data_IF_949143609353
#
_entry.id   IF_949143609353
#
_cell.length_a   1.000
_cell.length_b   1.000
_cell.length_c   1.000
_cell.angle_alpha   90.00
_cell.angle_beta   90.00
_cell.angle_gamma   90.00
#
_symmetry.space_group_name_H-M   'P 1'
#
loop_
_entity.id
_entity.type
_entity.pdbx_description
1 polymer ?
#
# COMPACT_ATOMS: atom_id res chain seq x y z
N UNK A 1 -24.00 -39.31 38.35
CA UNK A 1 -23.13 -38.22 38.56
C UNK A 1 -21.98 -38.02 38.26
N UNK A 2 -22.14 -37.26 36.39
CA UNK A 2 -20.54 -37.75 35.85
C UNK A 2 -19.81 -36.69 36.08
N UNK A 3 -18.68 -36.90 37.21
CA UNK A 3 -17.52 -35.98 37.76
C UNK A 3 -17.26 -35.15 36.32
N UNK A 4 -16.95 -33.56 36.57
CA UNK A 4 -16.53 -32.74 35.46
C UNK A 4 -15.23 -33.18 35.24
N UNK A 5 -14.61 -33.39 34.30
CA UNK A 5 -13.06 -33.39 34.24
C UNK A 5 -12.73 -31.71 33.62
N UNK A 6 -12.31 -31.34 35.07
CA UNK A 6 -10.93 -30.04 34.51
C UNK A 6 -10.23 -29.97 33.17
N UNK A 7 -10.90 -28.93 32.34
CA UNK A 7 -9.61 -29.30 31.69
C UNK A 7 -8.45 -28.46 31.26
N UNK A 8 -6.92 -28.78 31.23
CA UNK A 8 -6.18 -27.71 31.36
C UNK A 8 -5.11 -28.02 30.28
N UNK A 9 -4.85 -26.74 30.00
CA UNK A 9 -3.82 -26.96 28.56
C UNK A 9 -3.00 -25.82 29.08
N UNK A 10 -1.56 -25.96 28.80
CA UNK A 10 -0.16 -25.59 29.03
C UNK A 10 0.82 -25.20 27.51
N UNK A 11 0.87 -24.13 27.77
CA UNK A 11 1.82 -24.03 26.56
C UNK A 11 3.37 -22.87 26.92
N UNK A 12 4.12 -23.65 26.63
CA UNK A 12 5.51 -22.89 26.53
C UNK A 12 5.97 -22.30 25.41
N UNK A 13 6.41 -20.99 25.39
CA UNK A 13 6.36 -20.00 24.52
C UNK A 13 8.17 -19.63 24.47
N UNK A 14 9.19 -20.07 23.49
CA UNK A 14 10.33 -19.51 23.41
C UNK A 14 10.92 -17.92 23.13
N UNK A 15 11.29 -17.13 23.48
CA UNK A 15 11.67 -15.74 23.54
C UNK A 15 13.08 -16.11 22.73
N UNK A 16 14.11 -15.21 21.78
CA UNK A 16 15.10 -15.22 21.95
C UNK A 16 16.39 -14.83 22.86
N UNK A 17 15.90 -13.63 24.07
CA UNK A 17 16.79 -13.41 24.36
C UNK A 17 15.50 -13.13 26.09
N UNK A 18 16.37 -13.49 27.58
CA UNK A 18 15.64 -13.19 28.69
C UNK A 18 15.19 -11.89 28.72
N UNK A 19 15.49 -10.69 28.33
CA UNK A 19 15.06 -9.77 28.39
C UNK A 19 14.14 -9.68 27.82
N UNK A 20 13.37 -10.23 26.43
CA UNK A 20 12.20 -10.18 25.95
C UNK A 20 11.49 -10.92 26.26
N UNK A 21 11.60 -12.04 27.31
CA UNK A 21 10.68 -12.80 27.67
C UNK A 21 10.30 -12.12 28.93
N UNK A 22 11.06 -11.60 29.87
CA UNK A 22 10.09 -10.48 31.03
C UNK A 22 9.49 -9.46 30.51
N UNK A 23 9.70 -8.44 29.29
CA UNK A 23 8.87 -7.84 28.89
C UNK A 23 7.59 -8.00 28.30
N UNK A 24 7.58 -9.13 27.67
CA UNK A 24 6.79 -10.19 27.21
C UNK A 24 5.51 -10.47 28.72
N UNK A 25 6.20 -10.38 29.48
CA UNK A 25 5.91 -11.59 30.76
C UNK A 25 4.76 -10.01 31.47
N UNK A 26 5.68 -9.04 31.57
CA UNK A 26 5.37 -7.60 32.02
C UNK A 26 4.23 -7.07 31.54
N UNK A 27 3.83 -7.48 30.39
CA UNK A 27 3.03 -6.44 29.54
C UNK A 27 1.49 -7.74 29.77
N UNK A 28 1.69 -8.92 29.26
CA UNK A 28 0.95 -10.01 29.36
C UNK A 28 0.11 -10.62 30.33
N UNK A 29 0.89 -10.46 31.81
CA UNK A 29 0.23 -10.50 33.11
C UNK A 29 -1.01 -9.48 33.87
N UNK A 30 -0.76 -7.59 33.12
CA UNK A 30 -1.37 -6.81 33.03
C UNK A 30 -3.22 -7.48 32.93
N UNK A 31 -3.32 -8.34 31.74
CA UNK A 31 -4.52 -8.38 31.59
C UNK A 31 -4.81 -9.38 31.92
N UNK A 32 -6.16 -9.65 33.16
CA UNK A 32 -6.34 -10.36 33.88
C UNK A 32 -7.90 -10.59 32.69
N UNK A 33 -8.15 -12.39 32.85
CA UNK A 33 -8.66 -12.69 32.59
C UNK A 33 -10.55 -12.48 33.11
N UNK A 34 -11.24 -11.88 32.05
CA UNK A 34 -12.66 -11.44 32.57
C UNK A 34 -13.27 -12.35 33.21
N UNK A 35 -14.33 -11.90 34.70
CA UNK A 35 -14.80 -12.62 35.32
C UNK A 35 -15.81 -14.21 35.07
N UNK A 36 -16.30 -13.38 33.65
CA UNK A 36 -17.51 -13.89 32.82
C UNK A 36 -16.88 -15.24 32.08
N UNK A 37 -15.41 -15.56 31.88
CA UNK A 37 -14.75 -16.84 31.20
C UNK A 37 -14.88 -17.86 31.54
N UNK A 38 -15.32 -18.05 33.01
CA UNK A 38 -15.15 -19.24 33.93
C UNK A 38 -13.42 -20.17 33.40
N UNK A 39 -12.54 -19.13 33.24
CA UNK A 39 -11.30 -20.24 32.95
C UNK A 39 -10.14 -19.24 33.74
N UNK A 40 -9.46 -19.79 34.29
CA UNK A 40 -7.80 -20.04 35.08
C UNK A 40 -7.02 -19.75 34.41
N UNK A 41 -6.52 -18.62 34.10
CA UNK A 41 -5.17 -18.26 33.52
C UNK A 41 -4.32 -17.94 34.85
N UNK A 42 -2.73 -18.68 34.61
CA UNK A 42 -1.58 -18.12 34.85
C UNK A 42 -0.35 -18.09 34.20
N UNK A 43 -0.02 -17.41 34.28
CA UNK A 43 1.35 -17.35 33.28
C UNK A 43 2.54 -16.93 34.33
N UNK A 44 3.84 -17.86 33.99
CA UNK A 44 4.75 -17.47 34.89
C UNK A 44 6.01 -17.26 33.82
N UNK A 45 7.11 -17.15 34.42
CA UNK A 45 8.33 -16.83 33.25
C UNK A 45 9.12 -18.02 33.72
N UNK A 46 9.84 -18.68 33.20
CA UNK A 46 11.13 -19.57 33.13
C UNK A 46 11.92 -19.00 32.28
N UNK A 47 13.18 -18.26 32.63
CA UNK A 47 14.26 -17.44 31.94
C UNK A 47 14.21 -16.86 30.58
N UNK A 48 14.37 -17.62 29.64
CA UNK A 48 13.52 -17.46 28.45
C UNK A 48 12.51 -18.04 27.87
N UNK A 49 11.77 -18.37 28.81
CA UNK A 49 10.60 -18.91 28.08
C UNK A 49 9.44 -18.76 29.16
N UNK A 50 8.11 -18.40 28.38
CA UNK A 50 6.78 -18.06 29.00
C UNK A 50 5.95 -19.07 28.85
N UNK A 51 5.65 -19.61 30.51
CA UNK A 51 4.69 -20.69 30.44
C UNK A 51 3.09 -20.03 30.49
N UNK A 52 2.23 -20.68 30.17
CA UNK A 52 0.91 -20.65 30.34
C UNK A 52 0.15 -21.66 30.78
N UNK A 53 -0.30 -21.41 31.59
CA UNK A 53 -1.71 -22.79 31.72
C UNK A 53 -2.80 -21.70 32.01
N UNK A 54 -3.69 -22.31 31.33
CA UNK A 54 -4.42 -22.20 31.06
C UNK A 54 -5.89 -23.41 31.51
N UNK A 55 -7.13 -23.05 32.61
CA UNK A 55 -7.86 -24.21 33.31
C UNK A 55 -9.44 -24.05 33.00
N UNK A 56 -10.49 -24.63 32.55
CA UNK A 56 -11.99 -24.17 32.57
C UNK A 56 -12.01 -25.82 32.94
N UNK A 57 -13.72 -25.64 33.32
CA UNK A 57 -15.00 -26.66 33.08
C UNK A 57 -15.28 -26.97 31.62
N UNK A 58 -15.74 -26.27 30.68
CA UNK A 58 -15.79 -26.48 29.43
C UNK A 58 -14.86 -26.55 28.21
N UNK A 59 -14.57 -26.65 27.54
CA UNK A 59 -13.43 -26.77 26.22
C UNK A 59 -13.73 -25.99 25.35
N UNK A 60 -15.04 -25.45 25.53
CA UNK A 60 -15.19 -24.08 24.57
C UNK A 60 -14.60 -22.57 25.28
N UNK A 61 -14.73 -22.44 26.58
CA UNK A 61 -14.03 -21.30 27.13
C UNK A 61 -12.61 -21.48 27.33
N UNK A 62 -12.13 -22.83 27.47
CA UNK A 62 -10.40 -22.81 27.43
C UNK A 62 -9.84 -22.46 26.24
N UNK A 63 -11.05 -22.75 24.90
CA UNK A 63 -10.36 -22.51 23.38
C UNK A 63 -10.80 -21.30 23.27
N UNK A 64 -11.53 -20.16 23.81
CA UNK A 64 -11.61 -18.29 23.61
C UNK A 64 -10.41 -17.69 24.19
N UNK A 65 -9.81 -18.95 25.30
CA UNK A 65 -8.88 -17.74 26.20
C UNK A 65 -7.39 -18.22 25.41
N UNK A 66 -7.35 -19.49 25.02
CA UNK A 66 -6.19 -19.47 24.38
C UNK A 66 -6.09 -18.63 22.92
N UNK A 67 -7.15 -18.91 22.20
CA UNK A 67 -7.40 -17.79 21.54
C UNK A 67 -6.56 -16.34 21.34
N UNK A 68 -7.51 -15.81 22.17
CA UNK A 68 -7.36 -14.26 22.78
C UNK A 68 -5.73 -14.26 23.40
N UNK A 69 -4.99 -15.23 24.46
CA UNK A 69 -3.55 -15.09 25.06
C UNK A 69 -2.95 -14.85 23.27
N UNK A 70 -3.13 -16.00 22.37
CA UNK A 70 -2.28 -15.95 20.99
C UNK A 70 -2.58 -14.91 20.36
N UNK A 71 -3.79 -13.92 20.04
CA UNK A 71 -4.17 -12.47 19.71
C UNK A 71 -2.82 -11.89 20.24
N UNK A 72 -3.34 -11.90 21.83
CA UNK A 72 -2.55 -10.68 22.57
C UNK A 72 -0.82 -10.81 21.83
N UNK A 73 -0.52 -12.17 21.96
CA UNK A 73 0.99 -12.46 21.72
C UNK A 73 1.74 -12.28 20.14
N UNK A 74 0.93 -12.23 19.31
CA UNK A 74 0.66 -11.95 18.03
C UNK A 74 1.09 -10.19 17.90
N UNK A 75 0.07 -9.65 18.96
CA UNK A 75 0.00 -7.92 18.66
C UNK A 75 1.54 -7.82 19.34
N UNK A 76 2.22 -8.51 20.62
CA UNK A 76 2.94 -8.30 20.73
C UNK A 76 4.53 -8.14 19.98
N UNK A 77 4.71 -9.48 19.30
CA UNK A 77 5.44 -10.04 18.24
C UNK A 77 5.16 -9.02 17.01
N UNK A 78 4.08 -8.55 16.24
CA UNK A 78 4.33 -7.38 15.26
C UNK A 78 4.18 -5.92 16.41
N UNK A 79 4.86 -5.74 17.00
CA UNK A 79 5.79 -4.61 17.30
C UNK A 79 7.27 -4.49 17.03
N UNK A 80 7.86 -5.08 15.80
CA UNK A 80 8.99 -4.65 15.16
C UNK A 80 9.13 -3.61 14.53
N UNK A 81 9.96 -2.45 14.98
CA UNK A 81 10.65 -1.49 14.43
C UNK A 81 10.16 -0.89 13.44
N UNK A 82 8.89 -0.78 12.20
CA UNK A 82 8.65 -0.04 11.61
C UNK A 82 7.09 0.81 11.76
N UNK A 83 6.69 0.17 13.10
CA UNK A 83 5.63 1.65 13.63
C UNK A 83 6.08 2.72 13.69
N UNK A 84 5.73 3.72 12.86
CA UNK A 84 5.52 5.43 13.43
C UNK A 84 5.26 5.65 14.98
N UNK A 85 5.47 4.43 15.67
CA UNK A 85 4.36 4.37 16.76
C UNK A 85 6.33 5.34 17.66
N UNK A 86 5.93 6.18 18.87
CA UNK A 86 6.83 7.04 18.96
C UNK A 86 7.44 6.69 19.97
N UNK A 87 8.50 5.54 19.55
CA UNK A 87 9.92 4.67 20.57
C UNK A 87 10.35 5.42 21.51
N UNK A 88 10.48 5.45 22.88
CA UNK A 88 11.47 6.04 23.42
C UNK A 88 12.57 6.37 23.14
N UNK A 89 13.41 5.85 22.65
CA UNK A 89 14.88 6.00 21.57
C UNK A 89 14.54 7.04 20.58
N UNK A 90 13.82 7.15 19.70
CA UNK A 90 12.83 8.03 18.79
C UNK A 90 12.91 9.62 19.39
N UNK A 91 12.43 9.88 20.57
CA UNK A 91 11.91 10.92 21.20
C UNK A 91 13.16 11.37 21.74
N UNK A 92 14.40 11.06 22.43
CA UNK A 92 15.37 11.75 22.91
C UNK A 92 16.27 12.01 22.05
N UNK A 93 16.11 11.54 20.29
CA UNK A 93 16.88 12.08 19.53
C UNK A 93 16.23 13.08 19.01
N UNK A 94 15.14 13.52 19.17
CA UNK A 94 13.98 14.59 18.92
C UNK A 94 15.02 15.74 19.84
N UNK A 95 13.95 15.54 21.04
CA UNK A 95 14.56 16.18 22.29
C UNK A 95 15.97 16.87 22.18
N UNK A 96 16.96 15.61 21.79
CA UNK A 96 18.42 16.62 21.78
C UNK A 96 18.87 17.16 20.08
N UNK A 97 18.17 16.67 19.19
CA UNK A 97 18.05 18.26 18.01
C UNK A 97 17.11 19.53 18.29
N UNK A 98 16.36 19.45 19.13
CA UNK A 98 15.62 20.49 19.32
C UNK A 98 16.77 21.33 20.31
N UNK A 99 17.25 20.80 21.33
CA UNK A 99 17.93 21.64 21.92
C UNK A 99 19.51 22.28 21.55
N UNK A 100 19.54 21.42 20.93
CA UNK A 100 20.84 21.74 19.85
C UNK A 100 20.38 22.80 18.55
N UNK A 101 19.40 22.71 18.05
CA UNK A 101 18.60 24.16 16.76
C UNK A 101 18.17 25.02 18.13
N UNK A 102 18.16 25.02 19.43
CA UNK A 102 17.98 26.22 20.30
C UNK A 102 19.12 26.90 20.39
N UNK A 103 19.85 26.38 20.77
CA UNK A 103 21.05 26.79 21.79
C UNK A 103 21.89 27.10 20.47
N UNK A 104 22.33 26.94 19.03
CA UNK A 104 22.68 27.50 17.70
C UNK A 104 22.09 28.74 17.29
N UNK A 105 20.75 28.60 17.37
CA UNK A 105 19.41 29.79 17.36
C UNK A 105 19.61 31.40 18.14
N UNK A 106 20.38 30.99 19.14
CA UNK A 106 19.85 31.72 20.57
C UNK A 106 21.56 32.20 19.68
N UNK A 107 22.70 31.59 20.01
CA UNK A 107 24.15 31.90 19.38
C UNK A 107 23.34 33.02 18.07
N UNK A 108 23.03 32.48 17.44
CA UNK A 108 22.61 32.73 15.81
C UNK A 108 22.63 34.41 16.03
N UNK A 109 21.26 34.83 16.89
CA UNK A 109 20.94 35.97 17.33
C UNK A 109 21.47 36.86 17.95
N UNK A 110 22.24 36.63 18.81
CA UNK A 110 23.22 36.77 19.54
C UNK A 110 24.34 37.18 18.59
N UNK A 111 24.90 36.70 18.21
CA UNK A 111 25.88 36.76 16.91
C UNK A 111 25.47 38.45 16.55
N UNK A 112 24.26 37.95 15.51
CA UNK A 112 23.61 38.70 14.77
C UNK A 112 23.36 40.37 15.27
N UNK A 113 22.84 40.59 16.59
CA UNK A 113 22.43 41.59 17.12
C UNK A 113 23.45 42.72 17.82
N UNK A 114 24.67 41.64 17.90
CA UNK A 114 25.87 42.15 18.73
C UNK A 114 26.89 42.87 18.07
N UNK A 115 27.26 44.05 18.03
CA UNK A 115 27.73 44.97 17.24
C UNK A 115 29.32 44.34 17.19
N UNK A 116 30.09 44.61 16.08
CA UNK A 116 31.58 43.92 16.01
C UNK A 116 32.57 44.47 16.53
N UNK A 117 32.25 45.94 17.53
CA UNK A 117 33.31 46.57 18.09
C UNK A 117 33.36 45.82 19.30
N UNK A 118 32.60 44.99 20.15
CA UNK A 118 32.71 43.73 21.25
C UNK A 118 33.22 42.46 21.10
N UNK A 119 32.83 42.16 19.33
CA UNK A 119 33.66 41.30 19.48
C UNK A 119 35.57 41.36 19.04
N UNK A 120 35.93 42.51 18.50
CA UNK A 120 36.95 42.98 18.01
C UNK A 120 37.80 43.22 19.19
N UNK A 121 36.97 43.68 20.65
CA UNK A 121 37.57 43.80 22.24
C UNK A 121 37.72 42.31 23.09
N UNK A 122 37.32 41.28 22.52
CA UNK A 122 37.48 40.22 22.98
C UNK A 122 38.33 38.52 21.94
N UNK A 123 39.48 40.07 21.05
CA UNK A 123 40.20 39.12 20.16
C UNK A 123 39.40 38.58 19.33
N UNK A 124 38.12 38.84 18.56
CA UNK A 124 37.90 37.76 17.04
C UNK A 124 37.85 38.60 16.33
N UNK A 125 38.27 38.75 15.56
CA UNK A 125 38.87 39.95 14.28
C UNK A 125 38.62 38.95 12.50
N UNK A 126 38.55 37.49 12.69
CA UNK A 126 37.88 36.80 11.75
C UNK A 126 36.49 36.44 11.79
N UNK A 127 36.06 36.71 11.82
CA UNK A 127 34.32 36.26 11.94
C UNK A 127 33.48 37.00 10.72
N UNK A 128 32.72 36.03 10.32
CA UNK A 128 32.03 35.90 9.14
C UNK A 128 31.09 37.51 8.87
N UNK A 129 31.27 38.14 7.74
CA UNK A 129 30.33 39.24 7.69
C UNK A 129 28.61 39.49 8.34
N UNK A 130 28.60 40.36 8.82
CA UNK A 130 26.97 40.46 9.33
C UNK A 130 25.90 40.19 8.04
N UNK A 131 26.27 40.65 6.88
CA UNK A 131 25.79 40.30 5.71
C UNK A 131 25.46 38.79 5.84
N UNK A 132 25.81 37.43 6.73
CA UNK A 132 25.44 36.39 6.62
C UNK A 132 24.01 36.33 7.02
N UNK A 133 24.16 37.35 8.07
CA UNK A 133 22.95 37.02 9.19
C UNK A 133 21.35 37.27 8.54
N UNK A 134 21.48 38.17 6.98
CA UNK A 134 20.17 38.22 6.29
C UNK A 134 20.72 37.13 5.14
N UNK A 135 21.71 37.02 4.69
CA UNK A 135 21.27 35.44 3.51
C UNK A 135 21.16 34.61 4.28
N UNK A 136 21.62 33.98 5.18
CA UNK A 136 21.20 32.55 5.58
C UNK A 136 19.82 32.55 5.72
N UNK A 137 18.81 33.00 5.81
CA UNK A 137 17.50 33.46 6.33
C UNK A 137 16.86 33.07 4.67
N UNK A 138 17.19 34.40 4.38
CA UNK A 138 16.54 34.49 3.19
C UNK A 138 17.23 32.96 2.08
N UNK A 139 18.30 32.55 2.20
CA UNK A 139 18.60 30.96 1.10
C UNK A 139 18.09 29.72 2.04
N UNK A 140 17.43 29.77 3.10
CA UNK A 140 16.96 28.75 3.91
C UNK A 140 14.94 28.94 3.60
N UNK A 141 14.93 30.03 3.31
CA UNK A 141 13.44 30.23 2.91
C UNK A 141 13.02 29.85 1.10
N UNK A 142 14.51 30.17 0.44
CA UNK A 142 14.56 29.62 -0.96
C UNK A 142 14.47 28.32 -0.96
N UNK A 143 15.52 27.57 0.13
CA UNK A 143 15.44 26.19 -0.42
C UNK A 143 14.50 25.23 0.01
N UNK A 144 13.73 25.85 1.34
CA UNK A 144 11.95 25.76 1.64
C UNK A 144 10.86 25.32 0.02
N UNK A 145 11.01 26.32 -0.33
CA UNK A 145 10.02 26.94 -1.12
C UNK A 145 10.49 26.06 -2.52
N UNK A 146 11.81 26.07 -2.94
CA UNK A 146 11.91 25.10 -3.75
C UNK A 146 11.30 23.53 -4.05
N UNK A 147 12.17 23.16 -3.01
CA UNK A 147 11.92 22.04 -2.01
C UNK A 147 10.13 21.66 -2.06
N UNK A 148 9.58 22.49 -1.54
CA UNK A 148 8.31 21.76 -1.21
C UNK A 148 7.41 22.12 -2.43
N UNK A 149 7.66 22.84 -3.26
CA UNK A 149 7.20 23.23 -4.68
C UNK A 149 7.54 22.23 -5.72
N UNK A 150 8.87 22.07 -5.56
CA UNK A 150 9.74 21.65 -6.93
C UNK A 150 9.91 20.25 -6.91
N UNK A 151 10.76 19.92 -5.40
CA UNK A 151 12.02 19.00 -5.32
C UNK A 151 10.79 18.01 -4.78
N UNK A 152 9.55 18.23 -3.65
CA UNK A 152 8.86 17.01 -3.44
C UNK A 152 7.51 16.68 -4.75
N UNK A 153 6.95 17.28 -4.97
CA UNK A 153 6.10 17.06 -5.90
C UNK A 153 7.33 16.46 -6.98
N UNK A 154 7.87 16.76 -7.63
CA UNK A 154 8.92 15.83 -8.94
C UNK A 154 9.22 14.89 -7.77
N UNK A 155 10.04 14.35 -7.02
CA UNK A 155 9.96 13.03 -6.45
C UNK A 155 9.00 12.34 -6.16
N UNK A 156 7.83 12.94 -5.84
CA UNK A 156 6.79 12.37 -5.81
C UNK A 156 6.11 10.97 -7.04
N UNK A 157 6.25 12.32 -8.25
CA UNK A 157 5.91 11.95 -9.52
C UNK A 157 6.81 11.14 -10.22
N UNK A 158 7.86 11.21 -9.44
CA UNK A 158 8.94 9.87 -9.91
C UNK A 158 9.03 8.65 -9.26
N UNK A 159 8.31 8.62 -8.15
CA UNK A 159 8.21 7.42 -7.39
C UNK A 159 6.73 6.72 -8.15
N UNK A 160 5.92 7.68 -8.28
CA UNK A 160 5.00 6.99 -8.99
C UNK A 160 4.85 5.63 -10.58
N UNK A 161 3.81 4.97 -10.11
CA UNK A 161 4.57 3.93 -11.76
C UNK A 161 4.00 4.25 -12.82
N UNK A 162 4.40 3.86 -13.70
CA UNK A 162 3.92 4.01 -14.88
C UNK A 162 2.40 4.28 -15.59
N UNK A 163 2.01 5.34 -16.50
CA UNK A 163 0.78 6.08 -16.44
C UNK A 163 0.58 4.79 -17.12
N UNK A 164 0.81 3.76 -18.02
CA UNK A 164 -0.20 2.52 -18.82
C UNK A 164 -0.05 1.72 -17.35
N UNK A 165 0.71 1.49 -16.47
CA UNK A 165 0.47 0.38 -15.61
C UNK A 165 -0.89 0.52 -15.22
N UNK A 166 -1.42 -0.71 -15.28
CA UNK A 166 -2.74 -1.18 -14.63
C UNK A 166 -3.25 -0.91 -12.95
N UNK A 167 -1.83 -0.74 -12.17
CA UNK A 167 -2.21 -0.37 -10.62
C UNK A 167 -2.52 0.66 -10.66
N UNK A 168 -1.92 1.92 -11.25
CA UNK A 168 -2.30 3.22 -11.24
C UNK A 168 -3.92 3.28 -11.04
N UNK A 169 -4.93 2.29 -11.87
CA UNK A 169 -6.56 2.42 -12.07
C UNK A 169 -6.97 1.76 -11.05
N UNK A 170 -6.48 0.37 -11.02
CA UNK A 170 -7.38 -0.35 -10.28
C UNK A 170 -6.13 -0.94 -9.53
N UNK A 171 -6.52 -0.93 -7.74
CA UNK A 171 -5.68 -1.76 -6.89
C UNK A 171 -5.82 -3.48 -6.78
N UNK A 172 -5.05 -3.97 -5.98
CA UNK A 172 -4.92 -5.63 -5.56
C UNK A 172 -6.08 -5.57 -4.62
N UNK A 173 -7.08 -4.49 -4.20
CA UNK A 173 -7.92 -4.98 -3.58
C UNK A 173 -9.67 -4.78 -4.44
N UNK A 174 -9.26 -4.31 -5.39
CA UNK A 174 -10.53 -3.81 -6.51
C UNK A 174 -11.32 -5.21 -6.38
N UNK A 175 -12.94 -5.15 -6.13
CA UNK A 175 -13.51 -6.66 -6.23
C UNK A 175 -14.32 -6.28 -7.24
N UNK A 176 -14.42 -6.67 -7.76
CA UNK A 176 -14.91 -7.58 -9.64
C UNK A 176 -15.64 -8.29 -8.65
N UNK A 177 -17.14 -8.58 -9.20
CA UNK A 177 -17.75 -9.40 -9.05
C UNK A 177 -18.03 -10.37 -10.38
N UNK A 178 -18.84 -11.60 -10.28
CA UNK A 178 -18.93 -12.05 -11.36
C UNK A 178 -20.22 -11.49 -11.85
N UNK A 179 -20.45 -11.74 -13.29
CA UNK A 179 -21.59 -10.96 -13.79
C UNK A 179 -22.67 -12.21 -13.89
N UNK A 180 -22.52 -13.38 -13.73
CA UNK A 180 -23.14 -14.74 -14.74
C UNK A 180 -24.45 -15.04 -13.62
N UNK A 181 -25.75 -14.66 -14.01
CA UNK A 181 -26.76 -15.02 -13.75
C UNK A 181 -27.40 -16.24 -13.83
N UNK A 182 -28.12 -16.84 -12.94
CA UNK A 182 -28.44 -18.40 -12.99
C UNK A 182 -30.03 -18.41 -13.54
N UNK A 183 -30.44 -19.41 -14.08
CA UNK A 183 -31.95 -19.80 -14.38
C UNK A 183 -32.62 -18.79 -13.97
N UNK A 184 -32.75 -19.10 -11.89
CA UNK A 184 -33.47 -18.94 -11.39
C UNK A 184 -33.52 -17.45 -10.99
N UNK A 185 -32.57 -16.75 -11.93
CA UNK A 185 -32.55 -15.48 -11.14
C UNK A 185 -31.59 -14.84 -10.18
N UNK A 186 -31.01 -15.39 -9.53
CA UNK A 186 -29.93 -15.50 -9.01
C UNK A 186 -28.22 -14.75 -9.18
N UNK A 187 -27.42 -14.39 -8.91
CA UNK A 187 -26.44 -14.05 -9.48
C UNK A 187 -25.27 -14.42 -8.65
N UNK A 188 -23.61 -14.88 -9.01
CA UNK A 188 -22.78 -15.57 -8.66
C UNK A 188 -22.15 -14.37 -7.81
N UNK A 189 -21.82 -14.76 -6.60
CA UNK A 189 -21.65 -13.74 -5.70
C UNK A 189 -20.00 -13.69 -5.75
N UNK A 190 -19.18 -14.63 -6.00
CA UNK A 190 -18.24 -14.98 -6.14
C UNK A 190 -17.26 -13.96 -7.10
N UNK A 191 -16.10 -13.25 -6.11
CA UNK A 191 -15.08 -12.66 -6.63
C UNK A 191 -14.01 -12.83 -7.92
N UNK A 192 -14.02 -12.26 -8.52
CA UNK A 192 -13.03 -12.71 -9.90
C UNK A 192 -11.57 -12.18 -9.79
N UNK A 193 -11.24 -13.44 -9.47
CA UNK A 193 -9.67 -13.44 -9.49
C UNK A 193 -8.79 -12.66 -10.78
N UNK A 194 -7.70 -11.45 -10.49
CA UNK A 194 -6.93 -11.14 -11.03
C UNK A 194 -7.73 -10.73 -12.42
N UNK A 195 -8.92 -9.75 -12.57
CA UNK A 195 -10.04 -9.18 -13.61
C UNK A 195 -9.37 -8.58 -14.48
N UNK A 196 -7.91 -7.70 -14.28
CA UNK A 196 -7.21 -7.19 -15.16
C UNK A 196 -6.20 -7.60 -15.70
N UNK A 197 -5.78 -9.34 -15.51
CA UNK A 197 -4.79 -10.11 -16.07
C UNK A 197 -4.14 -9.73 -17.56
N UNK A 198 -5.45 -9.84 -18.47
CA UNK A 198 -5.24 -9.75 -20.29
C UNK A 198 -5.15 -8.28 -20.63
N UNK A 199 -5.12 -7.16 -20.28
CA UNK A 199 -5.33 -5.88 -20.78
C UNK A 199 -6.03 -5.04 -19.99
N UNK A 200 -6.77 -4.09 -20.84
CA UNK A 200 -7.96 -3.26 -20.05
C UNK A 200 -9.34 -3.79 -20.33
N UNK A 201 -9.36 -5.34 -20.44
CA UNK A 201 -10.13 -6.04 -20.50
C UNK A 201 -10.73 -6.73 -19.23
N UNK A 202 -12.14 -6.00 -18.46
CA UNK A 202 -12.04 -6.40 -16.97
C UNK A 202 -12.41 -7.97 -17.24
N UNK A 203 -12.46 -9.21 -16.77
CA UNK A 203 -13.10 -10.80 -16.81
C UNK A 203 -14.12 -10.89 -15.85
N UNK A 204 -15.36 -10.28 -16.83
CA UNK A 204 -16.74 -10.71 -16.37
C UNK A 204 -17.23 -11.94 -15.52
N UNK A 205 -16.82 -12.60 -15.27
CA UNK A 205 -16.58 -14.22 -14.78
C UNK A 205 -16.00 -14.32 -14.18
N UNK A 206 -16.36 -15.07 -12.98
CA UNK A 206 -15.25 -15.99 -12.36
C UNK A 206 -14.68 -17.12 -12.76
N UNK A 207 -13.71 -17.48 -12.24
CA UNK A 207 -12.83 -19.05 -12.79
C UNK A 207 -14.08 -20.22 -13.26
N UNK A 208 -15.04 -20.62 -12.37
CA UNK A 208 -15.85 -21.38 -12.77
C UNK A 208 -17.18 -21.46 -13.70
N UNK A 209 -17.16 -19.96 -13.75
CA UNK A 209 -18.24 -20.01 -15.21
C UNK A 209 -17.53 -19.11 -16.65
N UNK A 210 -15.86 -18.93 -16.13
CA UNK A 210 -15.24 -18.63 -17.40
C UNK A 210 -15.11 -20.18 -18.60
N UNK A 211 -15.50 -21.07 -18.18
CA UNK A 211 -15.13 -22.19 -19.34
C UNK A 211 -16.48 -22.50 -19.40
N UNK A 212 -17.18 -21.85 -19.84
CA UNK A 212 -18.73 -21.74 -20.85
C UNK A 212 -18.55 -20.56 -21.35
N UNK A 213 -17.74 -19.88 -22.01
CA UNK A 213 -17.60 -19.31 -22.90
C UNK A 213 -16.18 -18.96 -23.27
N UNK A 214 -15.46 -19.75 -23.15
CA UNK A 214 -14.06 -19.29 -23.08
C UNK A 214 -13.26 -20.54 -23.88
N UNK A 215 -14.08 -19.99 -25.44
CA UNK A 215 -12.84 -20.06 -26.60
C UNK A 215 -13.47 -19.16 -28.28
N UNK A 216 -13.91 -18.27 -27.99
CA UNK A 216 -13.97 -16.68 -28.91
C UNK A 216 -13.02 -15.97 -28.53
N UNK A 217 -11.94 -16.16 -28.35
CA UNK A 217 -11.15 -15.65 -29.03
C UNK A 217 -11.13 -15.31 -30.61
N UNK A 218 -12.13 -14.68 -30.79
CA UNK A 218 -11.96 -14.73 -32.36
C UNK A 218 -10.76 -14.04 -32.82
N UNK A 219 -10.30 -14.09 -33.75
CA UNK A 219 -9.03 -13.64 -33.91
C UNK A 219 -9.25 -11.99 -34.44
N UNK A 220 -9.11 -11.20 -33.42
CA UNK A 220 -9.20 -9.79 -33.48
C UNK A 220 -8.55 -8.86 -34.15
N UNK A 221 -8.26 -9.65 -35.19
CA UNK A 221 -7.96 -8.89 -36.50
C UNK A 221 -8.66 -9.45 -37.63
N UNK A 222 -10.10 -8.69 -37.95
CA UNK A 222 -10.64 -9.30 -39.30
C UNK A 222 -9.68 -8.92 -39.99
N UNK A 223 -9.02 -10.65 -40.40
CA UNK A 223 -8.31 -10.82 -41.63
C UNK A 223 -9.20 -10.69 -42.80
N UNK A 224 -9.42 -9.58 -43.29
CA UNK A 224 -10.36 -9.26 -44.91
C UNK A 224 -10.12 -10.75 -45.73
N UNK A 225 -11.23 -11.27 -45.78
CA UNK A 225 -11.30 -12.69 -46.48
C UNK A 225 -11.16 -12.41 -47.87
N UNK A 226 -10.45 -13.19 -48.64
CA UNK A 226 -10.33 -13.03 -50.74
C UNK A 226 -12.18 -13.28 -50.68
N UNK A 227 -13.07 -13.33 -50.43
CA UNK A 227 -14.42 -13.51 -50.94
C UNK A 227 -15.38 -12.55 -50.22
N UNK A 228 -16.64 -12.08 -51.01
CA UNK A 228 -17.81 -11.37 -50.31
C UNK A 228 -18.68 -11.92 -50.60
N UNK A 229 -19.49 -12.28 -49.28
CA UNK A 229 -20.48 -13.33 -49.25
C UNK A 229 -21.93 -12.18 -49.11
N UNK A 230 -21.86 -11.01 -49.64
CA UNK A 230 -22.76 -10.26 -49.22
C UNK A 230 -23.99 -10.85 -50.31
N UNK A 231 -25.13 -10.97 -49.65
CA UNK A 231 -26.61 -11.37 -50.18
C UNK A 231 -27.50 -10.37 -51.29
N UNK A 232 -27.12 -9.07 -51.31
CA UNK A 232 -27.79 -7.86 -52.09
C UNK A 232 -26.37 -7.55 -53.16
N UNK A 233 -26.54 -7.84 -54.10
CA UNK A 233 -25.35 -7.75 -55.36
C UNK A 233 -25.31 -6.11 -55.71
N UNK A 234 -26.38 -5.31 -55.53
CA UNK A 234 -25.97 -3.72 -55.65
C UNK A 234 -25.22 -3.10 -54.55
N UNK A 235 -24.81 -3.13 -53.54
CA UNK A 235 -24.32 -2.85 -52.27
C UNK A 235 -22.62 -2.99 -52.19
N UNK A 236 -22.58 -4.38 -52.46
CA UNK A 236 -20.89 -4.57 -52.11
C UNK A 236 -20.43 -3.83 -52.89
N UNK A 237 -18.93 -3.00 -52.07
CA UNK A 237 -18.11 -2.16 -52.77
C UNK A 237 -17.13 -2.88 -53.15
N UNK A 238 -16.69 -3.78 -52.98
CA UNK A 238 -15.37 -5.34 -53.31
C UNK A 238 -16.46 -5.46 -54.76
N UNK A 239 -17.21 -5.61 -55.29
CA UNK A 239 -18.17 -5.96 -56.43
C UNK A 239 -17.88 -4.86 -57.48
N UNK A 240 -17.80 -3.65 -56.97
CA UNK A 240 -17.99 -2.54 -57.30
C UNK A 240 -16.70 -1.63 -58.08
N UNK A 241 -15.43 -2.01 -56.80
CA UNK A 241 -14.28 -2.18 -57.25
C UNK A 241 -13.57 -2.99 -57.03
N UNK A 242 -13.09 -3.69 -57.49
CA UNK A 242 -12.45 -5.50 -57.36
C UNK A 242 -10.52 -4.56 -57.02
N UNK A 243 -10.35 -3.56 -57.34
CA UNK A 243 -9.06 -3.07 -57.23
C UNK A 243 -8.50 -2.59 -56.12
N UNK A 244 -10.10 -2.39 -54.77
CA UNK A 244 -9.60 -2.15 -53.20
C UNK A 244 -9.27 -2.71 -52.44
N UNK A 245 -9.42 -4.20 -52.46
CA UNK A 245 -8.84 -5.04 -51.85
C UNK A 245 -7.32 -5.06 -51.21
N UNK A 246 -6.63 -4.39 -52.28
CA UNK A 246 -5.03 -4.56 -51.83
C UNK A 246 -5.37 -3.24 -51.32
N UNK A 247 -5.98 -2.33 -51.31
CA UNK A 247 -5.80 -0.93 -50.33
C UNK A 247 -7.09 -1.23 -48.82
N UNK A 248 -7.63 -1.98 -48.73
CA UNK A 248 -7.94 -2.32 -47.42
C UNK A 248 -7.30 -3.14 -46.70
N UNK A 249 -6.47 -4.24 -47.37
CA UNK A 249 -5.12 -4.79 -46.90
C UNK A 249 -4.02 -4.20 -45.80
N UNK A 250 -3.90 -3.06 -46.85
CA UNK A 250 -2.48 -2.28 -46.77
C UNK A 250 -3.03 -1.27 -45.08
N UNK A 251 -4.27 -0.78 -44.70
CA UNK A 251 -4.56 -0.24 -44.07
C UNK A 251 -4.14 -1.78 -42.73
N UNK A 252 -3.73 -0.68 -41.42
CA UNK A 252 -3.45 -1.16 -40.32
C UNK A 252 -4.68 -1.44 -39.81
N UNK A 253 -4.36 -2.71 -38.95
CA UNK A 253 -5.84 -3.64 -38.46
C UNK A 253 -6.34 -2.73 -37.26
N UNK A 254 -7.36 -2.17 -36.76
CA UNK A 254 -7.19 -1.07 -36.17
C UNK A 254 -7.43 -1.93 -34.69
N UNK A 255 -6.35 -1.38 -33.73
CA UNK A 255 -6.32 -1.99 -31.95
C UNK A 255 -7.62 -2.38 -31.69
N UNK A 256 -8.66 -3.16 -30.73
CA UNK A 256 -9.13 -3.29 -29.88
C UNK A 256 -9.14 -1.99 -28.86
N UNK A 257 -10.26 -1.58 -28.22
CA UNK A 257 -10.31 -0.75 -26.93
C UNK A 257 -9.33 -0.95 -25.63
N UNK A 258 -9.55 -2.36 -25.79
CA UNK A 258 -8.43 -2.87 -24.45
C UNK A 258 -7.11 -2.84 -24.70
N UNK A 259 -6.74 -3.05 -25.82
CA UNK A 259 -4.96 -3.09 -25.75
C UNK A 259 -4.17 -1.18 -26.57
N UNK A 260 -5.29 -0.17 -26.29
CA UNK A 260 -4.19 1.29 -26.29
C UNK A 260 -3.87 1.59 -25.29
N UNK A 261 -3.10 2.03 -25.67
CA UNK A 261 -2.26 2.71 -24.13
C UNK A 261 -3.25 3.71 -23.53
N UNK A 262 -3.11 3.62 -21.81
CA UNK A 262 -3.62 5.01 -21.77
C UNK A 262 -3.26 6.56 -21.67
N UNK A 263 -1.60 6.34 -21.90
CA UNK A 263 -1.40 7.52 -22.08
C UNK A 263 -1.50 8.07 -23.72
N UNK A 264 -1.72 7.44 -24.40
CA UNK A 264 -1.97 7.85 -26.23
C UNK A 264 -3.33 8.15 -26.23
N UNK A 265 -4.71 7.18 -25.40
CA UNK A 265 -6.11 8.07 -24.86
C UNK A 265 -6.03 9.06 -25.06
N UNK A 266 -5.49 9.09 -23.47
CA UNK A 266 -5.61 10.59 -23.13
C UNK A 266 -4.93 11.46 -23.82
N UNK A 267 -3.65 11.54 -24.64
CA UNK A 267 -3.29 12.52 -25.33
C UNK A 267 -4.23 12.54 -26.64
N UNK A 268 -4.96 11.93 -27.33
CA UNK A 268 -5.48 12.27 -28.42
C UNK A 268 -6.73 12.41 -27.95
N UNK A 269 -7.45 12.65 -26.78
CA UNK A 269 -8.57 13.40 -26.21
C UNK A 269 -8.47 14.69 -25.77
N UNK A 270 -7.32 14.57 -25.13
CA UNK A 270 -7.16 16.41 -23.98
C UNK A 270 -6.43 17.21 -25.06
N UNK A 271 -5.40 16.93 -25.98
CA UNK A 271 -4.69 17.17 -27.06
C UNK A 271 -6.23 18.19 -27.86
N UNK A 272 -6.14 19.44 -26.98
CA UNK A 272 -6.88 20.50 -27.52
C UNK A 272 -5.78 20.47 -29.30
N UNK A 273 -6.39 20.16 -30.09
CA UNK A 273 -6.02 20.65 -31.62
C UNK A 273 -5.98 22.37 -31.18
N UNK A 274 -4.83 23.63 -31.56
CA UNK A 274 -5.03 24.42 -31.32
C UNK A 274 -6.02 25.43 -32.38
N UNK A 275 -6.63 25.52 -32.21
CA UNK A 275 -7.19 26.78 -33.88
C UNK A 275 -5.91 27.67 -33.59
#
# INVERSE_FOLDING_TARGET
MCAAANIEVSIKIPFPTKREAEIAYDVLRVDSEPKRSFVHKTITLEENHLLLRLGGEQAKNVRVGVTSFCELLLLYRTMPEHTPAPTPGRAIYGFALYLLFQTLFLLYVLWAFVPTVWFDRLGLTYLPDKYFALFVPILALVAVTLFAFLVYPSLGLAMMPDVDERTTVADGNSIVRCEFRFPDGLCCQQRVETPLELGWNVRRHCAKHSTRQGAVETQRTVRVANFCDCPYEGQCLLRKDPEYLPTLRSKDPIPAVSDLSLSQVSRTLYHRRGR
#
